data_IF_196033933080
#
_entry.id   IF_196033933080
#
_cell.length_a   1.000
_cell.length_b   1.000
_cell.length_c   1.000
_cell.angle_alpha   90.00
_cell.angle_beta   90.00
_cell.angle_gamma   90.00
#
_symmetry.space_group_name_H-M   'P 1'
#
loop_
_entity.id
_entity.type
_entity.pdbx_description
1 polymer ?
#
# COMPACT_ATOMS: atom_id res chain seq x y z
N UNK A 1 -2.70 17.09 -8.25
CA UNK A 1 -4.47 16.19 -7.67
C UNK A 1 -4.27 14.56 -8.33
N UNK A 2 -4.03 13.35 -8.01
CA UNK A 2 -4.09 11.98 -8.30
C UNK A 2 -5.11 11.38 -8.13
N UNK A 3 -5.42 10.79 -9.13
CA UNK A 3 -6.73 9.61 -8.95
C UNK A 3 -6.06 8.37 -8.74
N UNK A 4 -6.72 7.38 -8.12
CA UNK A 4 -6.68 5.76 -8.05
C UNK A 4 -7.68 5.09 -8.56
N UNK A 5 -8.13 4.82 -9.51
CA UNK A 5 -9.60 3.87 -9.81
C UNK A 5 -9.20 2.22 -9.21
N UNK A 6 -9.58 1.75 -8.88
CA UNK A 6 -9.24 0.52 -7.64
C UNK A 6 -10.53 -0.56 -7.43
N UNK A 7 -10.79 -1.62 -7.00
CA UNK A 7 -11.64 -2.37 -6.46
C UNK A 7 -11.25 -1.86 -4.88
N UNK A 8 -12.07 -1.45 -3.73
CA UNK A 8 -11.94 -1.56 -2.56
C UNK A 8 -12.31 -3.03 -2.06
N UNK A 9 -10.70 -3.57 -1.05
CA UNK A 9 -10.75 -4.84 -0.91
C UNK A 9 -11.78 -5.58 0.31
N UNK A 10 -12.37 -4.40 0.76
CA UNK A 10 -13.96 -4.41 1.99
C UNK A 10 -14.79 -4.96 1.18
N UNK A 11 -15.16 -3.69 0.28
CA UNK A 11 -17.08 -3.87 -0.03
C UNK A 11 -16.52 -4.13 -1.24
N UNK A 12 -16.17 -5.00 -2.42
CA UNK A 12 -15.20 -5.42 -3.40
C UNK A 12 -15.90 -4.90 -4.80
N UNK A 13 -16.54 -3.44 -4.22
CA UNK A 13 -16.81 -2.08 -5.24
C UNK A 13 -15.74 -1.69 -5.78
N UNK A 14 -15.56 -1.00 -7.22
CA UNK A 14 -15.44 -0.21 -7.45
C UNK A 14 -15.21 1.36 -7.13
N UNK A 15 -13.77 1.94 -6.48
CA UNK A 15 -14.25 3.31 -5.74
C UNK A 15 -12.78 4.24 -7.30
N UNK A 16 -12.86 5.23 -7.22
CA UNK A 16 -11.76 6.19 -7.12
C UNK A 16 -11.46 7.18 -5.83
N UNK A 17 -10.03 6.93 -5.73
CA UNK A 17 -9.29 7.84 -4.57
C UNK A 17 -8.90 8.75 -5.04
N UNK A 18 -9.35 9.81 -4.48
CA UNK A 18 -8.59 11.28 -5.08
C UNK A 18 -7.32 11.22 -3.63
N UNK A 19 -6.14 11.96 -4.19
CA UNK A 19 -5.60 12.85 -3.32
C UNK A 19 -5.18 13.73 -3.49
N UNK A 20 -4.77 14.74 -2.51
CA UNK A 20 -4.04 15.97 -2.36
C UNK A 20 -2.99 15.81 -1.94
N UNK A 21 -1.88 16.09 -2.42
CA UNK A 21 -0.62 15.76 -2.42
C UNK A 21 -0.57 14.20 -1.49
N UNK A 22 0.19 14.13 -0.24
CA UNK A 22 0.43 12.68 0.53
C UNK A 22 -0.67 12.38 1.01
N UNK A 23 -1.89 12.86 0.95
CA UNK A 23 -3.20 13.01 1.74
C UNK A 23 -4.50 12.29 1.13
N UNK A 24 -4.96 11.23 1.32
CA UNK A 24 -6.60 10.91 0.76
C UNK A 24 -7.34 12.32 1.10
N UNK A 25 -7.66 12.64 0.12
CA UNK A 25 -8.98 13.66 0.25
C UNK A 25 -10.55 12.89 -0.03
N UNK A 26 -10.66 12.45 -0.88
CA UNK A 26 -12.43 11.80 -0.97
C UNK A 26 -12.05 10.26 -1.72
N UNK A 27 -12.86 9.28 -0.97
CA UNK A 27 -13.02 7.97 -1.83
C UNK A 27 -14.27 8.07 -1.99
N UNK A 28 -14.54 7.99 -3.26
CA UNK A 28 -15.92 7.99 -3.98
C UNK A 28 -16.10 6.52 -4.68
N UNK A 29 -17.26 6.48 -5.04
CA UNK A 29 -17.67 4.92 -5.85
C UNK A 29 -17.60 5.13 -7.15
N UNK A 30 -17.18 4.46 -8.15
CA UNK A 30 -16.82 4.58 -9.39
C UNK A 30 -17.91 3.80 -10.25
N UNK A 31 -18.47 4.25 -10.87
CA UNK A 31 -19.92 3.75 -12.21
C UNK A 31 -18.70 3.83 -13.21
N UNK A 32 -18.39 1.96 -13.49
CA UNK A 32 -17.68 1.50 -14.76
C UNK A 32 -18.48 0.16 -15.68
N UNK A 33 -18.50 -0.23 -16.64
CA UNK A 33 -18.71 -1.46 -17.07
C UNK A 33 -17.69 -2.53 -16.55
N UNK A 34 -18.45 -3.99 -16.99
CA UNK A 34 -17.44 -4.91 -16.08
C UNK A 34 -16.11 -5.32 -16.39
N UNK A 35 -15.89 -4.73 -17.60
CA UNK A 35 -14.83 -5.05 -18.19
C UNK A 35 -13.22 -3.99 -17.60
N UNK A 36 -14.01 -2.78 -17.18
CA UNK A 36 -13.07 -1.85 -16.37
C UNK A 36 -12.76 -2.57 -15.22
N UNK A 37 -13.80 -2.74 -14.30
CA UNK A 37 -14.04 -3.00 -13.19
C UNK A 37 -13.17 -4.39 -12.92
N UNK A 38 -13.21 -5.36 -13.68
CA UNK A 38 -12.50 -6.90 -13.71
C UNK A 38 -10.77 -6.37 -13.82
N UNK A 39 -10.69 -5.50 -14.59
CA UNK A 39 -9.26 -5.18 -14.68
C UNK A 39 -8.27 -4.23 -13.03
N UNK A 40 -9.22 -3.36 -12.77
CA UNK A 40 -9.32 -2.66 -11.31
C UNK A 40 -7.96 -3.57 -10.44
N UNK A 41 -7.12 -2.94 -10.11
CA UNK A 41 -6.08 -3.72 -8.78
C UNK A 41 -7.28 -3.37 -7.58
N UNK A 42 -7.13 -4.46 -6.55
CA UNK A 42 -7.53 -4.05 -5.29
C UNK A 42 -6.91 -2.66 -4.57
N UNK A 43 -7.32 -2.41 -3.63
CA UNK A 43 -7.21 -1.44 -2.96
C UNK A 43 -7.07 -1.38 -1.59
N UNK A 44 -6.39 -1.42 -0.25
CA UNK A 44 -6.64 -1.48 1.01
C UNK A 44 -5.79 0.16 1.80
N UNK A 45 -5.94 0.17 2.87
CA UNK A 45 -4.88 1.12 3.60
C UNK A 45 -3.15 -0.05 3.85
N UNK A 46 -2.64 0.86 3.77
CA UNK A 46 -1.05 -0.32 3.79
C UNK A 46 -1.38 -0.80 5.27
N UNK A 47 -0.54 -1.93 5.23
CA UNK A 47 -0.11 -3.20 6.35
C UNK A 47 0.52 -2.27 7.01
N UNK A 48 0.35 -2.29 8.35
CA UNK A 48 1.45 -2.30 9.46
C UNK A 48 1.51 -3.76 10.40
N UNK A 49 3.27 -4.09 9.73
CA UNK A 49 3.76 -5.33 10.86
C UNK A 49 4.06 -4.45 11.70
N UNK A 50 3.57 -5.35 12.91
CA UNK A 50 4.02 -4.64 14.02
C UNK A 50 5.32 -5.14 14.69
N UNK A 51 5.71 -6.27 13.96
CA UNK A 51 6.75 -7.29 15.17
C UNK A 51 7.53 -8.13 13.49
N UNK A 52 8.44 -7.65 12.96
CA UNK A 52 9.50 -8.07 12.05
C UNK A 52 10.95 -8.40 12.65
N UNK A 53 10.91 -9.85 12.45
CA UNK A 53 12.66 -10.12 12.78
C UNK A 53 13.52 -9.96 11.52
N UNK A 54 13.37 -9.66 9.79
CA UNK A 54 14.19 -9.76 9.52
C UNK A 54 13.24 -9.39 8.13
N UNK A 55 13.96 -8.38 7.16
CA UNK A 55 13.56 -7.75 5.65
C UNK A 55 14.63 -8.20 4.69
N UNK A 56 14.28 -8.26 3.32
CA UNK A 56 15.02 -8.18 2.42
C UNK A 56 16.48 -8.96 2.91
N UNK A 57 16.26 -10.33 3.54
CA UNK A 57 17.51 -11.19 3.66
C UNK A 57 18.52 -10.59 5.04
N UNK A 58 17.75 -9.38 5.68
CA UNK A 58 18.64 -9.47 7.00
C UNK A 58 17.79 -9.52 8.21
N UNK A 59 18.52 -9.94 9.35
CA UNK A 59 18.11 -11.07 9.88
C UNK A 59 18.09 -9.45 11.32
N UNK A 60 17.37 -8.99 12.44
CA UNK A 60 17.55 -8.27 13.01
C UNK A 60 18.63 -8.98 14.25
N UNK A 61 18.32 -9.80 14.14
CA UNK A 61 19.23 -10.33 16.31
C UNK A 61 20.43 -10.78 15.47
N UNK A 62 20.88 -10.68 13.76
CA UNK A 62 22.36 -10.95 13.68
C UNK A 62 23.73 -9.83 14.61
N UNK A 63 24.48 -10.98 15.20
CA UNK A 63 25.15 -10.88 15.82
C UNK A 63 26.53 -9.43 15.22
N UNK A 64 26.73 -9.81 13.76
CA UNK A 64 27.11 -8.94 13.08
C UNK A 64 25.92 -8.00 11.98
N UNK A 65 25.09 -7.45 12.95
CA UNK A 65 24.31 -6.07 11.77
C UNK A 65 24.81 -5.09 12.13
N UNK A 66 24.74 -4.29 11.09
CA UNK A 66 25.03 -2.87 10.84
C UNK A 66 24.15 -1.86 10.74
N UNK A 67 24.85 -0.33 10.99
CA UNK A 67 23.78 0.29 11.50
C UNK A 67 23.24 0.71 9.91
N UNK A 68 24.17 0.41 8.57
CA UNK A 68 24.05 0.74 6.96
C UNK A 68 22.98 0.12 6.95
N UNK A 69 22.83 -1.37 7.22
CA UNK A 69 21.86 -2.37 7.19
C UNK A 69 20.58 -2.11 7.74
N UNK A 70 20.32 -1.46 9.01
CA UNK A 70 19.37 -1.01 9.54
C UNK A 70 18.75 -0.03 8.66
N UNK A 71 19.36 0.93 8.56
CA UNK A 71 19.20 2.16 7.30
C UNK A 71 18.52 1.92 6.38
N UNK A 72 19.18 0.75 5.69
CA UNK A 72 18.10 0.13 4.55
C UNK A 72 17.18 0.14 4.59
N UNK A 73 16.54 -0.71 5.18
CA UNK A 73 15.07 -1.29 5.70
C UNK A 73 14.32 -0.11 6.85
N UNK A 74 15.08 1.21 7.42
CA UNK A 74 14.15 1.71 7.62
C UNK A 74 13.46 3.30 6.60
N UNK A 75 14.35 3.40 5.49
CA UNK A 75 14.03 4.30 4.67
C UNK A 75 13.57 3.48 3.24
N UNK A 76 13.53 2.54 3.28
CA UNK A 76 13.02 1.68 1.96
C UNK A 76 11.31 2.17 1.72
#
# INVERSE_FOLDING_TARGET
MTTLHAIDYQSLRPVAVHFLNDRIDSVQSLDCDADLAASLPFVAPGLFDIQINGYHGLWFCSETLTEDEVTRIALA
#
